data_IF_360024550288
#
_entry.id   IF_360024550288
#
_cell.length_a   1.000
_cell.length_b   1.000
_cell.length_c   1.000
_cell.angle_alpha   90.00
_cell.angle_beta   90.00
_cell.angle_gamma   90.00
#
_symmetry.space_group_name_H-M   'P 1'
#
loop_
_entity.id
_entity.type
_entity.pdbx_description
1 polymer ?
#
# COMPACT_ATOMS: atom_id res chain seq x y z
N UNK A 1 3.33 -17.02 -4.65
CA UNK A 1 2.77 -17.34 -6.36
C UNK A 1 0.99 -16.87 -6.25
N UNK A 2 0.72 -16.06 -7.01
CA UNK A 2 -0.40 -15.75 -7.54
C UNK A 2 -1.49 -16.33 -7.17
N UNK A 3 -1.42 -17.51 -6.72
CA UNK A 3 -2.58 -18.69 -6.63
C UNK A 3 -3.35 -18.84 -6.02
N UNK A 4 -2.79 -18.41 -4.43
CA UNK A 4 -2.97 -18.21 -3.46
C UNK A 4 -4.17 -17.27 -3.40
N UNK A 5 -3.79 -15.78 -3.93
CA UNK A 5 -4.44 -14.55 -3.30
C UNK A 5 -5.56 -14.21 -3.71
N UNK A 6 -5.83 -14.91 -5.07
CA UNK A 6 -7.23 -14.96 -5.44
C UNK A 6 -8.48 -15.99 -4.12
N UNK A 7 -7.90 -16.82 -4.04
CA UNK A 7 -8.39 -17.68 -3.22
C UNK A 7 -8.66 -16.96 -1.85
N UNK A 8 -7.39 -16.43 -1.19
CA UNK A 8 -7.61 -15.31 0.23
C UNK A 8 -8.53 -14.23 0.14
N UNK A 9 -8.66 -13.39 -1.26
CA UNK A 9 -10.10 -12.70 -1.32
C UNK A 9 -11.01 -13.34 -1.39
N UNK A 10 -10.98 -14.05 -2.24
CA UNK A 10 -12.64 -14.46 -2.19
C UNK A 10 -13.09 -15.22 -1.26
N UNK A 11 -12.54 -16.24 -0.08
CA UNK A 11 -12.66 -16.63 1.28
C UNK A 11 -12.79 -15.09 2.16
N UNK A 12 -12.47 -14.06 2.35
CA UNK A 12 -12.27 -13.14 2.87
C UNK A 12 -13.61 -12.33 2.93
N UNK A 13 -14.14 -12.70 1.55
CA UNK A 13 -15.24 -11.81 0.94
C UNK A 13 -16.56 -12.97 1.24
N UNK A 14 -16.38 -14.31 1.54
CA UNK A 14 -17.22 -15.32 2.00
C UNK A 14 -17.88 -15.89 0.36
N UNK A 15 -17.43 -15.53 -0.59
CA UNK A 15 -17.87 -15.49 -1.79
C UNK A 15 -17.95 -17.15 -2.54
N UNK A 16 -18.54 -17.46 -3.49
CA UNK A 16 -18.22 -18.72 -3.83
C UNK A 16 -17.82 -18.64 -5.36
N UNK A 17 -17.40 -19.68 -6.02
CA UNK A 17 -16.52 -19.60 -7.02
C UNK A 17 -17.66 -19.38 -8.22
N UNK A 18 -18.48 -19.65 -7.72
CA UNK A 18 -19.71 -19.48 -9.07
C UNK A 18 -20.15 -17.97 -8.80
N UNK A 19 -20.71 -17.44 -7.69
CA UNK A 19 -20.85 -15.84 -7.49
C UNK A 19 -19.18 -15.09 -8.31
N UNK A 20 -18.65 -15.28 -8.03
CA UNK A 20 -17.15 -14.34 -8.34
C UNK A 20 -17.08 -14.54 -9.83
N UNK A 21 -17.04 -15.83 -10.04
CA UNK A 21 -17.39 -16.26 -11.99
C UNK A 21 -18.57 -15.09 -12.65
N UNK A 22 -19.70 -14.98 -11.92
CA UNK A 22 -20.98 -14.22 -12.44
C UNK A 22 -20.52 -12.82 -12.64
N UNK A 23 -19.62 -12.33 -11.34
CA UNK A 23 -19.34 -11.00 -11.24
C UNK A 23 -18.48 -10.71 -12.37
N UNK A 24 -17.76 -11.19 -12.40
CA UNK A 24 -16.68 -11.09 -13.52
C UNK A 24 -17.33 -11.70 -15.34
N UNK A 25 -18.99 -12.37 -15.58
CA UNK A 25 -18.99 -12.47 -16.80
C UNK A 25 -18.60 -13.33 -17.30
N UNK A 26 -17.84 -14.60 -16.63
CA UNK A 26 -17.19 -15.56 -17.15
C UNK A 26 -17.72 -17.01 -16.66
N UNK A 27 -17.33 -17.89 -17.13
CA UNK A 27 -17.50 -19.54 -16.59
C UNK A 27 -16.70 -19.93 -15.22
N UNK A 28 -17.42 -20.49 -14.14
CA UNK A 28 -17.17 -20.98 -13.20
C UNK A 28 -15.56 -21.65 -13.27
N UNK A 29 -15.33 -22.80 -13.97
CA UNK A 29 -14.31 -23.10 -14.53
C UNK A 29 -12.67 -22.35 -14.55
N UNK A 30 -13.72 -21.40 -15.51
CA UNK A 30 -12.21 -20.46 -16.04
C UNK A 30 -11.97 -19.70 -14.74
N UNK A 31 -12.83 -19.39 -13.78
CA UNK A 31 -12.24 -18.80 -12.84
C UNK A 31 -11.63 -19.81 -11.38
N UNK A 32 -12.07 -21.08 -11.44
CA UNK A 32 -11.41 -21.95 -10.85
C UNK A 32 -10.24 -22.29 -11.22
N UNK A 33 -9.84 -22.22 -12.77
CA UNK A 33 -8.86 -22.57 -13.33
C UNK A 33 -7.71 -21.24 -12.84
N UNK A 34 -8.26 -20.05 -12.91
CA UNK A 34 -7.51 -18.81 -12.26
C UNK A 34 -7.21 -19.18 -10.61
N UNK A 35 -7.52 -19.71 -9.79
CA UNK A 35 -7.44 -20.07 -8.62
C UNK A 35 -6.76 -21.01 -7.95
N UNK A 36 -6.27 -22.17 -9.07
CA UNK A 36 -5.87 -23.39 -9.16
C UNK A 36 -4.23 -23.07 -9.79
N UNK A 37 -4.10 -21.77 -10.74
CA UNK A 37 -2.61 -21.75 -11.32
C UNK A 37 -2.99 -22.41 -13.13
N UNK A 38 -4.05 -22.83 -13.03
CA UNK A 38 -3.81 -24.25 -14.83
C UNK A 38 -4.13 -22.73 -15.46
N UNK A 39 -4.79 -21.33 -15.34
CA UNK A 39 -5.03 -20.63 -16.30
C UNK A 39 -4.56 -19.33 -15.93
N UNK A 40 -3.72 -18.77 -16.73
CA UNK A 40 -3.44 -17.49 -15.98
C UNK A 40 -4.79 -16.38 -17.14
N UNK A 41 -4.81 -15.41 -15.91
CA UNK A 41 -5.89 -14.23 -16.29
C UNK A 41 -5.39 -13.34 -17.17
N UNK A 42 -6.15 -12.58 -18.12
CA UNK A 42 -5.13 -11.65 -19.08
C UNK A 42 -5.24 -10.29 -18.07
N UNK A 43 -4.29 -9.02 -18.75
CA UNK A 43 -4.33 -8.10 -18.21
C UNK A 43 -5.78 -7.22 -18.07
N UNK A 44 -6.68 -7.42 -18.34
CA UNK A 44 -7.95 -6.92 -18.88
C UNK A 44 -8.87 -7.68 -17.51
N UNK A 45 -8.66 -9.18 -17.08
CA UNK A 45 -9.03 -9.62 -16.18
C UNK A 45 -9.10 -9.62 -14.80
N UNK A 46 -7.30 -9.14 -14.81
CA UNK A 46 -6.43 -8.60 -13.49
C UNK A 46 -6.96 -7.39 -13.13
N UNK A 47 -7.06 -6.58 -14.00
CA UNK A 47 -7.81 -5.30 -13.59
C UNK A 47 -9.29 -5.34 -13.44
N UNK A 48 -9.85 -6.04 -13.76
CA UNK A 48 -11.20 -6.42 -13.09
C UNK A 48 -11.20 -6.86 -12.02
N UNK A 49 -10.90 -7.74 -11.68
CA UNK A 49 -10.58 -8.45 -10.30
C UNK A 49 -9.56 -7.94 -9.64
N UNK A 50 -8.79 -6.59 -9.53
CA UNK A 50 -8.87 -5.60 -8.44
C UNK A 50 -9.65 -5.10 -8.26
N UNK A 51 -10.60 -4.03 -8.96
CA UNK A 51 -11.53 -3.71 -9.06
C UNK A 51 -12.60 -4.55 -8.08
N UNK A 52 -12.87 -5.23 -8.56
CA UNK A 52 -13.69 -6.80 -7.49
C UNK A 52 -13.78 -6.75 -6.27
N UNK A 53 -12.12 -6.86 -5.96
CA UNK A 53 -11.35 -7.42 -4.84
C UNK A 53 -11.84 -5.94 -3.71
N UNK A 54 -11.49 -4.46 -4.57
CA UNK A 54 -11.04 -3.42 -3.63
C UNK A 54 -9.52 -3.63 -3.38
N UNK A 55 -8.37 -4.04 -4.09
CA UNK A 55 -7.28 -4.31 -3.93
C UNK A 55 -6.45 -3.71 -4.93
N UNK A 56 -4.93 -3.98 -5.67
CA UNK A 56 -4.37 -3.58 -6.20
C UNK A 56 -3.78 -4.70 -7.48
N UNK A 57 -3.44 -4.40 -8.43
CA UNK A 57 -2.84 -5.28 -9.68
C UNK A 57 -1.66 -6.24 -8.76
N UNK A 58 -0.57 -4.99 -8.16
CA UNK A 58 0.17 -5.38 -7.66
C UNK A 58 0.08 -6.70 -6.83
N UNK A 59 -0.56 -6.70 -5.93
CA UNK A 59 -1.34 -7.22 -4.70
C UNK A 59 -1.60 -9.03 -5.69
N UNK A 60 -2.75 -8.45 -6.97
CA UNK A 60 -3.12 -9.81 -6.90
C UNK A 60 -1.72 -10.56 -7.92
N UNK A 61 -0.79 -9.62 -8.23
CA UNK A 61 0.39 -10.09 -9.23
C UNK A 61 1.67 -11.06 -8.23
N UNK A 62 1.23 -10.51 -7.07
CA UNK A 62 2.30 -11.23 -6.23
C UNK A 62 3.58 -10.15 -6.07
N UNK A 63 3.55 -8.74 -5.81
CA UNK A 63 4.34 -8.01 -6.15
C UNK A 63 4.60 -6.99 -4.80
N UNK A 64 3.95 -6.61 -3.70
CA UNK A 64 3.38 -6.65 -2.56
C UNK A 64 2.59 -7.50 -1.71
N UNK A 65 2.93 -7.70 -0.41
CA UNK A 65 2.11 -8.19 0.13
C UNK A 65 1.19 -7.75 0.95
N UNK A 66 0.42 -6.25 0.99
CA UNK A 66 -0.71 -5.38 1.66
C UNK A 66 -1.68 -5.70 0.09
N UNK A 67 -2.76 -5.85 0.59
CA UNK A 67 -4.06 -6.36 -0.08
C UNK A 67 -4.85 -4.55 -0.56
N UNK A 68 -3.82 -3.77 -0.67
CA UNK A 68 -4.34 -2.04 -0.59
C UNK A 68 -4.30 -2.04 -2.35
N UNK A 69 -5.71 -1.48 -2.38
CA UNK A 69 -5.96 -0.34 -3.97
C UNK A 69 -5.23 0.65 -4.10
N UNK A 70 -5.35 1.44 -2.63
CA UNK A 70 -4.90 2.40 -2.35
C UNK A 70 -3.13 3.03 -2.39
N UNK A 71 -2.61 2.73 -3.92
CA UNK A 71 -1.46 3.81 -3.72
C UNK A 71 -1.75 5.00 -2.99
N UNK A 72 -3.34 5.35 -2.59
CA UNK A 72 -3.34 6.76 -1.76
C UNK A 72 -2.92 5.97 -0.47
N UNK A 73 -1.58 6.41 0.17
CA UNK A 73 -1.20 7.50 1.18
C UNK A 73 -2.39 7.58 2.18
N UNK A 74 -2.76 7.02 2.78
CA UNK A 74 -3.06 7.02 4.21
C UNK A 74 -2.67 6.44 5.22
N UNK A 75 -1.66 5.74 5.34
CA UNK A 75 -0.43 5.45 6.42
C UNK A 75 0.57 6.87 5.86
N UNK A 76 0.85 8.09 5.66
CA UNK A 76 1.74 8.42 5.60
C UNK A 76 3.08 7.40 5.83
N UNK A 77 4.06 7.35 4.95
CA UNK A 77 4.97 6.34 5.12
C UNK A 77 5.87 6.84 6.12
N UNK A 78 5.52 7.10 7.33
CA UNK A 78 6.32 7.30 8.41
C UNK A 78 7.74 6.60 8.11
N UNK A 79 9.18 7.46 7.91
CA UNK A 79 10.32 6.86 7.60
C UNK A 79 11.33 7.64 9.02
N UNK A 80 11.65 7.38 9.91
CA UNK A 80 12.33 7.73 11.18
C UNK A 80 13.57 8.28 10.21
N UNK A 81 13.70 9.46 10.29
CA UNK A 81 14.86 10.13 9.81
C UNK A 81 16.12 9.66 10.30
N UNK A 82 16.14 9.16 11.41
CA UNK A 82 17.93 8.97 12.04
C UNK A 82 18.25 7.53 11.40
N UNK A 83 17.04 6.76 10.85
CA UNK A 83 17.39 4.99 10.65
C UNK A 83 17.46 5.14 9.36
N UNK A 84 17.65 5.96 8.44
CA UNK A 84 17.56 6.12 7.01
C UNK A 84 18.90 6.17 6.12
N UNK A 85 19.99 5.83 6.43
CA UNK A 85 21.45 5.95 5.81
C UNK A 85 21.04 6.51 4.77
N UNK A 86 20.44 5.97 3.83
CA UNK A 86 20.33 5.77 2.02
C UNK A 86 19.47 7.32 1.50
N UNK A 87 19.03 7.53 2.41
CA UNK A 87 17.88 8.45 1.89
C UNK A 87 18.67 10.04 1.78
N UNK A 88 18.42 10.81 0.91
CA UNK A 88 18.69 12.00 0.51
C UNK A 88 17.77 12.94 0.70
N UNK A 89 17.53 13.85 1.61
CA UNK A 89 16.56 14.92 1.61
C UNK A 89 16.84 16.17 0.74
N UNK A 90 16.11 16.81 0.01
CA UNK A 90 16.03 17.90 -0.64
C UNK A 90 15.38 19.10 -0.30
N UNK A 91 15.71 20.75 -0.24
CA UNK A 91 14.98 21.30 -0.31
C UNK A 91 15.48 22.19 -1.81
N UNK A 92 13.99 22.87 -2.27
CA UNK A 92 14.34 23.30 -3.51
C UNK A 92 15.18 23.34 -4.54
N UNK A 93 14.67 21.72 -4.28
CA UNK A 93 15.80 20.93 -5.65
C UNK A 93 16.98 20.61 -5.45
N UNK A 94 17.60 21.47 -4.12
CA UNK A 94 19.04 21.07 -3.76
C UNK A 94 19.02 20.05 -2.18
N UNK A 95 20.11 18.89 -2.83
CA UNK A 95 20.26 18.06 -1.85
C UNK A 95 21.19 18.62 -0.77
N UNK A 96 20.20 18.32 1.08
CA UNK A 96 21.16 18.70 1.96
C UNK A 96 22.10 17.78 1.78
N UNK A 97 23.16 18.36 2.65
CA UNK A 97 24.39 17.86 3.32
C UNK A 97 24.09 16.94 4.28
N UNK A 98 25.26 16.33 4.83
CA UNK A 98 25.08 15.52 6.18
C UNK A 98 24.83 16.26 7.34
N UNK A 99 25.28 17.19 7.57
CA UNK A 99 25.57 18.41 8.82
C UNK A 99 24.21 18.89 8.25
N UNK A 100 23.72 19.54 7.06
CA UNK A 100 22.04 20.18 6.89
C UNK A 100 21.16 19.26 7.31
N UNK A 101 21.08 17.68 7.48
CA UNK A 101 20.56 16.64 7.43
C UNK A 101 20.15 16.81 9.22
N UNK A 102 21.45 16.72 9.84
CA UNK A 102 21.57 16.66 11.47
C UNK A 102 21.28 17.97 11.94
N UNK A 103 21.13 18.66 11.14
CA UNK A 103 20.98 20.38 11.79
C UNK A 103 19.26 20.44 11.63
N UNK A 104 18.70 20.04 10.42
CA UNK A 104 17.50 19.69 10.19
C UNK A 104 16.61 18.97 11.12
N UNK A 105 17.17 18.05 11.51
CA UNK A 105 16.69 16.58 12.31
C UNK A 105 16.29 17.27 13.84
N UNK A 106 17.66 18.41 14.40
CA UNK A 106 17.88 19.01 15.70
C UNK A 106 16.80 20.34 15.41
N UNK A 107 16.20 20.76 14.47
CA UNK A 107 15.38 21.81 14.52
C UNK A 107 14.05 21.36 14.34
N UNK A 108 13.77 20.42 14.01
CA UNK A 108 12.43 19.43 13.96
C UNK A 108 12.24 19.18 15.26
N UNK A 109 13.35 18.25 16.09
CA UNK A 109 12.73 18.23 17.69
C UNK A 109 12.65 19.63 18.29
N UNK A 110 13.29 20.38 18.46
CA UNK A 110 13.00 21.92 19.19
C UNK A 110 12.28 22.25 18.73
N UNK A 111 11.41 22.62 17.52
CA UNK A 111 9.94 23.02 16.90
C UNK A 111 9.32 22.70 18.08
N UNK A 112 8.89 21.07 18.23
CA UNK A 112 8.12 20.30 18.43
C UNK A 112 7.90 20.65 19.97
N UNK A 113 9.34 20.38 20.49
CA UNK A 113 9.45 20.83 21.96
C UNK A 113 8.68 22.43 22.36
N UNK A 114 8.51 23.53 21.71
CA UNK A 114 8.49 24.46 21.65
C UNK A 114 6.58 24.59 21.47
N UNK A 115 5.99 23.79 20.63
CA UNK A 115 4.51 23.82 20.04
C UNK A 115 4.19 23.00 21.38
N UNK A 116 4.44 22.29 22.01
CA UNK A 116 4.20 21.58 23.05
C UNK A 116 3.94 22.50 24.34
N UNK A 117 5.30 23.33 24.82
CA UNK A 117 4.89 24.61 25.63
C UNK A 117 4.07 25.45 25.12
N UNK A 118 3.73 25.95 24.48
CA UNK A 118 2.98 26.76 23.91
C UNK A 118 1.04 26.17 24.12
N UNK A 119 1.02 25.01 23.86
CA UNK A 119 -0.13 24.45 24.07
C UNK A 119 -0.76 24.31 25.27
N UNK A 120 0.08 23.81 26.18
CA UNK A 120 -0.19 23.71 27.88
C UNK A 120 -0.24 25.43 28.43
N UNK A 121 -0.15 26.48 27.67
CA UNK A 121 -0.22 27.64 28.25
C UNK A 121 -1.34 28.20 28.13
N UNK A 122 -2.05 27.60 27.19
CA UNK A 122 -2.96 28.04 26.19
C UNK A 122 -5.00 27.23 26.54
N UNK A 123 -4.03 25.89 27.34
CA UNK A 123 -5.13 25.47 28.47
C UNK A 123 -5.30 25.72 30.09
N UNK A 124 -5.05 26.95 30.46
CA UNK A 124 -4.89 27.29 31.71
C UNK A 124 -5.91 28.91 31.56
#
# INVERSE_FOLDING_TARGET
MIVNRLTTLRKAKRWSLQYTADRLGIAKSTYAGYESGHRRPSLETINLLAGLYDTSTDYILGRVDYPSKDITTESPRVMELTDSPNMKLAVDGISLSEEETIQFIAFIRAKREVEIYRDKQNET
#
